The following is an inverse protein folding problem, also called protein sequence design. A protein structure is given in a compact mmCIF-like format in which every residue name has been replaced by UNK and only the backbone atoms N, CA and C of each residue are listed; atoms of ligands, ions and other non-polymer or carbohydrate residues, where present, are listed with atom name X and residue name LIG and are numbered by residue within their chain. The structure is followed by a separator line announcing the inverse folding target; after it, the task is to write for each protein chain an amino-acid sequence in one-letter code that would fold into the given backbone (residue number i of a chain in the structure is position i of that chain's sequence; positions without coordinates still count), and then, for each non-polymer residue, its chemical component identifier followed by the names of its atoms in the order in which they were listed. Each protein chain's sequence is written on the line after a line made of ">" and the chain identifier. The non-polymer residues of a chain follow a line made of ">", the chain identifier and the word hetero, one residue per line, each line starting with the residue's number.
data_IF_294535228974
#
_entry.id   IF_294535228974
#
_cell.length_a   1.000
_cell.length_b   1.000
_cell.length_c   1.000
_cell.angle_alpha   90.00
_cell.angle_beta   90.00
_cell.angle_gamma   90.00
#
_symmetry.space_group_name_H-M   'P 1'
#
loop_
_entity.id
_entity.type
_entity.pdbx_description
1 polymer ?
#
# COMPACT_ATOMS: atom_id res chain seq x y z
N UNK A 1 12.97 -17.11 -3.95
CA UNK A 1 12.58 -17.16 -2.32
C UNK A 1 12.25 -15.62 -1.88
N UNK A 2 11.35 -15.37 -1.42
CA UNK A 2 11.34 -13.94 -0.82
C UNK A 2 11.50 -14.04 0.77
N UNK A 3 12.42 -13.19 1.40
CA UNK A 3 12.61 -13.21 2.70
C UNK A 3 11.51 -13.23 4.26
N UNK A 4 12.21 -14.08 4.72
CA UNK A 4 10.95 -14.63 5.60
C UNK A 4 10.56 -13.55 6.19
N UNK A 5 11.45 -12.19 6.69
CA UNK A 5 10.85 -10.84 7.26
C UNK A 5 9.59 -10.30 7.00
N UNK A 6 9.87 -10.19 5.27
CA UNK A 6 9.18 -9.55 4.54
C UNK A 6 7.58 -10.46 4.25
N UNK A 7 7.72 -12.00 4.34
CA UNK A 7 6.33 -12.70 4.19
C UNK A 7 5.76 -13.05 5.59
N UNK A 8 6.48 -12.80 6.78
CA UNK A 8 5.38 -12.74 7.65
C UNK A 8 4.94 -11.66 8.48
N UNK A 9 5.06 -10.36 7.52
CA UNK A 9 4.39 -9.60 7.70
C UNK A 9 2.77 -9.76 7.34
N UNK A 10 2.04 -10.09 6.10
CA UNK A 10 1.41 -10.33 5.72
C UNK A 10 0.20 -10.96 6.56
N UNK A 11 -1.15 -10.89 6.01
CA UNK A 11 -1.77 -11.29 6.63
C UNK A 11 -2.05 -12.67 6.29
N UNK A 12 -2.78 -13.93 6.67
CA UNK A 12 -3.33 -14.65 6.75
C UNK A 12 -4.38 -14.52 5.35
N UNK A 13 -4.42 -15.55 4.42
CA UNK A 13 -5.50 -15.59 3.39
C UNK A 13 -6.65 -16.35 4.41
N UNK A 14 -7.46 -15.57 3.47
CA UNK A 14 -8.86 -15.49 4.02
C UNK A 14 -10.08 -16.28 2.69
N UNK A 15 -11.59 -16.02 3.47
CA UNK A 15 -12.30 -17.10 2.44
C UNK A 15 -12.38 -15.55 1.34
N UNK A 16 -12.71 -16.45 0.05
CA UNK A 16 -13.46 -15.35 -0.56
C UNK A 16 -14.91 -14.77 -0.34
N UNK A 17 -15.71 -15.16 0.41
CA UNK A 17 -16.83 -15.06 1.55
C UNK A 17 -16.69 -13.70 2.13
N UNK A 18 -15.12 -14.52 3.25
CA UNK A 18 -15.01 -13.33 4.17
C UNK A 18 -14.29 -11.92 3.62
N UNK A 19 -13.51 -12.24 2.30
CA UNK A 19 -13.49 -11.06 1.25
C UNK A 19 -14.50 -10.19 0.94
N UNK A 20 -15.46 -10.44 0.38
CA UNK A 20 -16.45 -9.92 0.12
C UNK A 20 -17.22 -9.05 1.16
N UNK A 21 -17.53 -9.93 2.00
CA UNK A 21 -18.12 -9.07 3.52
C UNK A 21 -16.97 -8.16 3.83
N UNK A 22 -15.66 -7.98 4.00
CA UNK A 22 -15.26 -6.96 4.26
C UNK A 22 -15.03 -6.09 3.41
N UNK A 23 -15.04 -6.08 2.22
CA UNK A 23 -15.84 -5.39 1.03
C UNK A 23 -16.65 -4.37 1.21
N UNK A 24 -18.23 -5.35 1.46
CA UNK A 24 -18.98 -4.56 1.60
C UNK A 24 -19.17 -3.98 3.08
N UNK A 25 -18.68 -4.35 4.02
CA UNK A 25 -18.99 -3.73 5.32
C UNK A 25 -17.79 -2.36 4.92
N UNK A 26 -17.03 -2.24 4.40
CA UNK A 26 -16.04 -0.93 3.93
C UNK A 26 -17.03 -0.10 3.32
N UNK A 27 -17.85 -0.66 2.04
CA UNK A 27 -18.08 -0.18 1.02
C UNK A 27 -19.71 0.64 2.18
N UNK A 28 -20.27 0.05 3.10
CA UNK A 28 -21.25 0.55 3.66
C UNK A 28 -20.97 1.80 4.15
N UNK A 29 -19.79 2.07 4.98
CA UNK A 29 -19.30 3.30 5.68
C UNK A 29 -19.24 4.72 4.94
N UNK A 30 -19.02 5.55 5.52
CA UNK A 30 -18.72 7.13 5.11
C UNK A 30 -17.48 6.76 4.88
N UNK A 31 -17.28 7.81 3.42
CA UNK A 31 -16.27 7.68 2.63
C UNK A 31 -14.59 8.20 3.96
N UNK A 32 -15.15 9.21 4.62
CA UNK A 32 -13.44 9.62 5.60
C UNK A 32 -13.21 7.86 6.48
N UNK A 33 -14.60 7.64 6.85
CA UNK A 33 -14.19 5.62 7.29
C UNK A 33 -13.63 4.83 6.24
N UNK A 34 -13.97 4.96 5.32
CA UNK A 34 -13.30 3.76 3.85
C UNK A 34 -12.17 3.83 4.15
N UNK A 35 -11.63 5.61 4.12
CA UNK A 35 -10.22 5.72 3.63
C UNK A 35 -9.26 5.69 4.92
N UNK A 36 -9.87 5.70 6.14
CA UNK A 36 -9.44 5.13 7.38
C UNK A 36 -8.62 3.51 7.62
N UNK A 37 -10.08 2.76 7.05
CA UNK A 37 -9.85 1.36 6.79
C UNK A 37 -8.91 1.13 5.74
N UNK A 38 -8.81 1.77 4.53
CA UNK A 38 -7.89 1.69 3.57
C UNK A 38 -6.18 1.96 3.85
N UNK A 39 -6.43 2.63 4.74
CA UNK A 39 -4.86 3.41 5.37
C UNK A 39 -4.64 2.01 6.38
N UNK A 40 -5.15 1.62 7.38
CA UNK A 40 -4.39 0.82 8.00
C UNK A 40 -4.71 -0.74 7.47
N UNK A 41 -5.30 -1.23 6.07
CA UNK A 41 -5.49 -2.22 5.51
C UNK A 41 -4.15 -3.28 5.11
N UNK A 42 -4.37 -4.13 6.34
CA UNK A 42 -2.93 -5.17 6.01
C UNK A 42 -3.81 -6.49 4.96
N UNK A 43 -2.40 -6.66 3.97
CA UNK A 43 -2.91 -7.23 2.88
C UNK A 43 -2.62 -9.22 2.81
N UNK A 44 -3.02 -9.61 2.72
CA UNK A 44 -2.85 -11.14 2.26
C UNK A 44 -1.71 -11.17 1.02
N UNK A 45 -1.30 -11.96 1.20
CA UNK A 45 0.17 -11.92 0.04
C UNK A 45 -0.69 -12.37 -1.06
N UNK A 46 -1.47 -12.72 -1.62
CA UNK A 46 -1.87 -13.17 -2.89
C UNK A 46 -3.40 -11.82 -3.21
N UNK A 47 -4.00 -11.16 -2.21
CA UNK A 47 -4.41 -9.56 -2.38
C UNK A 47 -3.25 -8.60 -2.65
N UNK A 48 -2.09 -8.93 -2.09
CA UNK A 48 -1.08 -7.50 -2.30
C UNK A 48 -0.63 -8.12 -3.91
N UNK A 49 -0.03 -8.87 -4.10
CA UNK A 49 0.65 -9.51 -5.57
C UNK A 49 -0.72 -9.21 -6.74
N UNK A 50 -2.05 -9.59 -6.29
CA UNK A 50 -3.02 -8.94 -7.18
C UNK A 50 -2.57 -7.74 -7.90
N UNK A 51 -2.14 -6.73 -7.28
CA UNK A 51 -2.70 -5.29 -7.45
C UNK A 51 -1.15 -4.62 -8.03
N UNK A 52 -0.02 -5.95 -7.86
CA UNK A 52 1.22 -5.71 -8.29
C UNK A 52 1.33 -6.44 -10.01
N UNK A 53 0.80 -7.38 -10.33
CA UNK A 53 0.57 -7.70 -11.64
C UNK A 53 0.41 -6.75 -12.54
N UNK A 54 1.38 -6.28 -13.51
CA UNK A 54 1.28 -5.96 -14.80
C UNK A 54 -0.33 -5.46 -15.21
N UNK A 55 -0.99 -6.27 -15.17
CA UNK A 55 -2.23 -6.06 -15.87
C UNK A 55 -3.07 -4.88 -14.86
N UNK A 56 -2.77 -5.33 -13.63
CA UNK A 56 -3.83 -4.89 -12.72
C UNK A 56 -3.11 -3.20 -11.67
N UNK A 57 -1.63 -3.65 -12.02
CA UNK A 57 -1.15 -2.05 -11.59
C UNK A 57 -1.11 -0.45 -12.38
N UNK A 58 -1.63 -0.34 -11.52
CA UNK A 58 -2.30 1.46 -11.94
C UNK A 58 -1.14 2.41 -11.59
N UNK A 59 0.19 2.39 -10.90
CA UNK A 59 0.77 3.07 -10.83
C UNK A 59 2.51 2.27 -11.06
N UNK A 60 3.39 3.64 -11.16
CA UNK A 60 4.76 3.72 -11.66
C UNK A 60 5.59 4.19 -11.24
N UNK A 61 6.56 3.58 -10.83
CA UNK A 61 7.90 3.93 -10.42
C UNK A 61 8.15 5.54 -11.41
N UNK A 62 8.56 6.69 -10.99
CA UNK A 62 8.38 7.64 -11.93
C UNK A 62 9.82 7.90 -11.44
N UNK A 63 10.84 8.39 -10.30
CA UNK A 63 11.99 9.28 -9.81
C UNK A 63 12.23 9.11 -8.56
N UNK A 64 12.91 9.26 -7.55
CA UNK A 64 13.30 9.63 -6.35
C UNK A 64 14.61 10.42 -6.13
N UNK A 65 13.99 11.15 -5.31
CA UNK A 65 14.86 12.37 -4.93
C UNK A 65 15.60 12.16 -3.25
N UNK A 66 16.71 12.21 -2.98
CA UNK A 66 17.09 12.08 -1.56
C UNK A 66 17.38 13.80 -0.77
N UNK A 67 16.51 13.86 -0.03
CA UNK A 67 16.57 15.03 0.80
C UNK A 67 18.11 15.55 1.11
N UNK A 68 17.64 17.51 1.77
CA UNK A 68 18.85 17.72 2.18
C UNK A 68 19.08 17.59 3.39
N UNK A 69 20.31 17.42 4.06
CA UNK A 69 20.93 17.58 5.62
C UNK A 69 20.19 18.29 6.31
N UNK A 70 19.44 17.67 7.33
CA UNK A 70 20.18 16.50 8.52
C UNK A 70 19.02 15.30 8.05
N UNK A 71 18.29 15.21 7.04
CA UNK A 71 17.17 13.91 6.96
C UNK A 71 17.37 13.58 6.07
N UNK A 72 18.77 13.60 4.93
CA UNK A 72 19.00 13.10 3.97
C UNK A 72 19.49 11.20 4.25
N UNK A 73 19.57 10.85 5.26
CA UNK A 73 20.00 9.42 5.85
C UNK A 73 18.84 8.95 6.10
N UNK A 74 17.89 9.56 6.52
CA UNK A 74 16.53 9.04 7.21
C UNK A 74 15.38 9.13 6.14
N UNK A 75 15.18 9.86 5.60
CA UNK A 75 13.83 10.12 4.19
C UNK A 75 14.68 10.34 2.94
N UNK A 76 13.65 9.64 2.06
CA UNK A 76 13.83 10.42 0.66
C UNK A 76 12.20 10.03 0.30
N UNK A 77 12.17 10.82 -1.29
CA UNK A 77 11.55 11.50 -1.57
C UNK A 77 11.00 10.26 -2.73
N UNK A 78 9.98 9.28 -2.77
CA UNK A 78 9.44 8.73 -3.94
C UNK A 78 8.40 9.28 -5.26
N UNK A 79 8.73 9.47 -6.29
CA UNK A 79 7.41 10.24 -7.24
C UNK A 79 7.32 8.98 -7.92
N UNK A 80 5.67 9.02 -8.15
CA UNK A 80 4.84 7.63 -9.04
C UNK A 80 4.05 8.70 -9.77
N UNK A 81 4.16 7.78 -10.65
CA UNK A 81 2.78 7.89 -11.57
C UNK A 81 2.00 7.04 -12.12
N UNK A 82 0.93 7.63 -11.67
CA UNK A 82 -0.69 7.05 -11.76
C UNK A 82 -1.52 7.00 -12.50
N UNK A 83 -2.46 6.13 -13.72
CA UNK A 83 -2.92 6.27 -14.65
C UNK A 83 -4.48 6.87 -14.37
N UNK A 84 -5.11 6.80 -12.79
CA UNK A 84 -6.41 7.12 -12.87
C UNK A 84 -6.47 7.60 -11.45
N UNK A 85 -7.55 7.78 -10.77
CA UNK A 85 -7.67 8.35 -9.40
C UNK A 85 -9.31 8.14 -9.18
N UNK A 86 -9.28 7.27 -8.41
CA UNK A 86 -8.36 6.55 -6.80
C UNK A 86 -7.23 5.29 -7.76
N UNK A 87 -6.48 5.22 -7.31
CA UNK A 87 -5.14 4.04 -7.15
C UNK A 87 -4.98 3.78 -5.87
N UNK A 88 -4.45 2.03 -6.16
CA UNK A 88 -3.93 1.37 -4.73
C UNK A 88 -2.78 1.59 -3.90
N UNK A 89 -2.72 2.96 -3.42
CA UNK A 89 -2.05 3.43 -2.78
C UNK A 89 -1.93 2.94 -1.74
N UNK A 90 -2.73 1.92 -0.86
CA UNK A 90 -2.31 1.52 0.19
C UNK A 90 -1.19 0.21 -0.51
N UNK A 91 -1.56 -0.70 -1.23
CA UNK A 91 -0.35 -1.70 -1.52
C UNK A 91 0.80 -1.28 -2.02
N UNK A 92 1.36 0.15 -2.48
CA UNK A 92 2.54 0.74 -2.79
C UNK A 92 2.70 1.22 -1.06
N UNK A 93 2.16 2.00 -0.44
CA UNK A 93 2.59 1.87 1.24
C UNK A 93 3.29 1.02 1.81
N UNK A 94 2.10 -0.42 1.78
CA UNK A 94 2.62 -1.81 2.28
C UNK A 94 3.41 -2.17 1.65
N UNK A 95 3.86 -1.48 0.39
CA UNK A 95 5.35 -2.11 -0.12
C UNK A 95 6.38 -1.47 0.43
N UNK A 96 6.63 -0.38 0.61
CA UNK A 96 7.51 0.47 1.64
C UNK A 96 7.55 -0.39 2.76
N UNK A 97 6.93 -0.46 3.63
CA UNK A 97 6.78 -0.65 4.78
C UNK A 97 6.94 -2.16 5.33
N UNK A 98 7.02 -3.27 3.56
CA UNK A 98 7.46 -4.81 4.07
C UNK A 98 9.26 -4.56 3.81
N UNK A 99 9.04 -3.50 3.00
CA UNK A 99 11.18 -3.33 2.24
C UNK A 99 11.53 -2.81 3.50
N UNK A 100 11.16 -2.36 4.80
CA UNK A 100 11.58 -1.73 5.98
C UNK A 100 11.18 -0.12 6.59
N UNK A 101 10.38 0.41 5.42
CA UNK A 101 10.26 1.63 5.61
C UNK A 101 9.58 1.83 7.10
N UNK A 102 9.84 3.35 8.20
CA UNK A 102 9.17 3.05 9.31
C UNK A 102 7.91 3.56 9.13
N UNK A 103 7.67 4.90 8.50
CA UNK A 103 7.05 5.17 7.68
C UNK A 103 6.28 5.61 6.91
N UNK A 104 5.54 5.80 5.85
CA UNK A 104 5.55 6.14 4.57
C UNK A 104 3.94 6.92 4.69
N UNK A 105 4.34 8.42 3.98
CA UNK A 105 3.21 9.71 4.07
C UNK A 105 3.44 9.81 2.69
N UNK A 106 2.03 10.08 2.18
CA UNK A 106 1.64 10.32 0.82
C UNK A 106 1.11 11.97 0.82
N UNK A 107 0.71 12.45 0.01
CA UNK A 107 0.05 14.25 -0.12
C UNK A 107 -1.74 13.70 0.25
N UNK A 108 -1.86 12.50 0.23
CA UNK A 108 -3.06 12.42 0.61
C UNK A 108 -3.40 11.99 2.32
N UNK A 109 -2.39 12.57 3.17
CA UNK A 109 -2.37 12.05 4.73
C UNK A 109 -2.08 12.97 5.08
N UNK A 110 -1.45 14.10 4.34
CA UNK A 110 -2.01 15.77 4.65
C UNK A 110 -3.18 16.76 4.82
#
# INVERSE_FOLDING_TARGET
>A
MLPDFFVDSFEPEISKEDMDKRIAYRNSLPWKEQQKLLADEKWSLDSWLYWLEPENRTWFWWDAALLEEPIRETYFIVAVVVLEWPFPWGALKWLFKACGALDVVSEEDL
#
